data_IF_437277569164
#
_entry.id   IF_437277569164
#
_cell.length_a   1.000
_cell.length_b   1.000
_cell.length_c   1.000
_cell.angle_alpha   90.00
_cell.angle_beta   90.00
_cell.angle_gamma   90.00
#
_symmetry.space_group_name_H-M   'P 1'
#
loop_
_entity.id
_entity.type
_entity.pdbx_description
1 polymer ?
#
# COMPACT_ATOMS: atom_id res chain seq x y z
N UNK A 1 11.49 -24.16 6.24
CA UNK A 1 10.33 -23.59 5.74
C UNK A 1 8.92 -24.17 6.03
N UNK A 2 8.05 -24.03 6.41
CA UNK A 2 6.63 -24.73 6.47
C UNK A 2 5.86 -24.28 5.11
N UNK A 3 4.95 -25.14 4.46
CA UNK A 3 4.13 -24.95 3.19
C UNK A 3 3.31 -23.42 3.69
N UNK A 4 3.06 -23.24 5.11
CA UNK A 4 2.26 -21.53 4.80
C UNK A 4 3.29 -20.62 5.01
N UNK A 5 4.55 -20.61 5.11
CA UNK A 5 5.21 -19.78 5.00
C UNK A 5 5.78 -20.12 3.67
N UNK A 6 5.82 -20.89 2.69
CA UNK A 6 6.28 -20.72 1.26
C UNK A 6 5.21 -20.40 0.67
N UNK A 7 3.71 -20.33 0.70
CA UNK A 7 2.89 -19.97 -0.10
C UNK A 7 3.32 -18.34 0.25
N UNK A 8 3.69 -17.54 1.04
CA UNK A 8 3.10 -16.39 1.53
C UNK A 8 4.51 -15.74 1.40
N UNK A 9 5.79 -16.59 1.32
CA UNK A 9 7.20 -15.45 0.27
C UNK A 9 6.97 -15.54 -1.21
N UNK A 10 5.74 -16.94 -1.78
CA UNK A 10 5.86 -17.15 -2.80
C UNK A 10 4.79 -15.58 -3.45
N UNK A 11 3.64 -15.54 -2.30
CA UNK A 11 2.58 -14.10 -2.89
C UNK A 11 3.24 -13.06 -2.86
N UNK A 12 4.49 -12.73 -1.91
CA UNK A 12 5.19 -11.66 -1.80
C UNK A 12 5.84 -11.17 -3.02
N UNK A 13 7.00 -12.30 -3.37
CA UNK A 13 7.19 -12.15 -4.71
C UNK A 13 6.91 -12.01 -5.99
N UNK A 14 5.41 -12.99 -6.25
CA UNK A 14 4.52 -12.27 -6.92
C UNK A 14 3.97 -10.86 -6.95
N UNK A 15 3.70 -10.52 -5.75
CA UNK A 15 3.29 -9.46 -6.03
C UNK A 15 4.55 -7.91 -6.11
N UNK A 16 5.63 -8.65 -5.98
CA UNK A 16 7.05 -7.68 -6.43
C UNK A 16 7.11 -7.44 -7.64
N UNK A 17 7.17 -8.72 -8.41
CA UNK A 17 6.88 -8.66 -9.70
C UNK A 17 5.36 -8.28 -10.60
N UNK A 18 4.32 -8.00 -9.64
CA UNK A 18 3.10 -7.56 -10.37
C UNK A 18 3.58 -5.84 -10.08
N UNK A 19 4.16 -5.40 -9.08
CA UNK A 19 4.46 -4.13 -8.77
C UNK A 19 4.75 -3.35 -10.25
N UNK A 20 6.15 -4.20 -11.11
CA UNK A 20 6.84 -3.84 -12.22
C UNK A 20 5.47 -3.73 -13.13
N UNK A 21 5.40 -5.15 -13.55
CA UNK A 21 4.24 -5.55 -14.82
C UNK A 21 3.47 -4.38 -14.88
N UNK A 22 2.53 -3.83 -13.42
CA UNK A 22 1.30 -3.07 -13.70
C UNK A 22 1.53 -1.63 -13.93
N UNK A 23 3.35 -1.36 -14.06
CA UNK A 23 3.88 -0.16 -14.25
C UNK A 23 3.76 0.69 -12.99
N UNK A 24 3.60 0.34 -11.69
CA UNK A 24 3.48 1.05 -10.68
C UNK A 24 4.66 0.96 -9.99
N UNK A 25 5.46 0.41 -10.49
CA UNK A 25 7.37 0.56 -10.00
C UNK A 25 7.96 0.30 -10.73
N UNK A 26 9.32 0.44 -11.02
CA UNK A 26 10.08 0.36 -11.94
C UNK A 26 11.84 -0.16 -10.78
N UNK A 27 12.27 -1.32 -12.07
CA UNK A 27 13.31 -2.03 -10.92
C UNK A 27 13.59 -2.78 -9.49
N UNK A 28 14.18 -2.37 -8.43
CA UNK A 28 13.57 -2.66 -7.16
C UNK A 28 13.90 -1.44 -6.17
N UNK A 29 13.04 -0.47 -6.94
CA UNK A 29 13.08 0.98 -5.39
C UNK A 29 11.60 0.29 -4.56
N UNK A 30 10.22 -0.61 -4.91
CA UNK A 30 9.89 -0.54 -4.28
C UNK A 30 10.36 -1.68 -3.44
N UNK A 31 9.18 -1.80 -2.23
CA UNK A 31 8.99 -2.96 -1.26
C UNK A 31 8.10 -3.32 -0.71
N UNK A 32 7.60 -4.63 -0.20
CA UNK A 32 6.57 -5.28 -0.08
C UNK A 32 6.59 -6.00 1.49
N UNK A 33 6.01 -5.96 2.53
CA UNK A 33 5.63 -6.70 4.15
C UNK A 33 4.60 -7.12 4.14
N UNK A 34 4.99 -8.55 5.03
CA UNK A 34 3.24 -9.02 5.75
C UNK A 34 3.71 -9.54 6.91
N UNK A 35 3.01 -9.08 7.73
CA UNK A 35 2.97 -9.60 9.36
C UNK A 35 3.13 -11.37 8.97
N UNK A 36 3.97 -12.17 10.22
CA UNK A 36 4.50 -13.50 9.90
C UNK A 36 4.34 -13.62 11.47
N UNK A 37 4.43 -14.84 12.29
CA UNK A 37 4.37 -15.19 13.20
C UNK A 37 4.64 -13.85 14.77
N UNK A 38 5.67 -14.22 14.90
CA UNK A 38 6.04 -12.77 16.09
C UNK A 38 6.80 -11.49 15.11
N UNK A 39 6.59 -11.49 13.98
CA UNK A 39 7.34 -10.43 13.60
C UNK A 39 6.80 -10.37 12.05
N UNK A 40 7.73 -9.96 10.67
CA UNK A 40 6.69 -10.01 9.69
C UNK A 40 8.61 -10.20 8.71
N UNK A 41 7.61 -11.00 7.33
CA UNK A 41 8.16 -10.83 6.10
C UNK A 41 8.24 -9.73 5.22
N UNK A 42 10.02 -9.46 5.05
CA UNK A 42 9.90 -8.64 4.05
C UNK A 42 10.86 -8.75 2.75
N UNK A 43 10.78 -8.18 1.30
CA UNK A 43 11.49 -8.03 0.23
C UNK A 43 12.81 -7.78 0.51
N UNK A 44 14.07 -8.32 -0.13
CA UNK A 44 15.18 -7.85 0.52
C UNK A 44 15.68 -6.66 -0.56
N UNK A 45 17.02 -6.09 -0.37
CA UNK A 45 17.21 -5.11 -0.90
C UNK A 45 18.16 -5.45 -1.88
N UNK A 46 18.12 -4.78 -3.10
CA UNK A 46 18.77 -5.14 -4.25
C UNK A 46 18.96 -5.78 -5.37
N UNK A 47 17.95 -7.17 -4.64
CA UNK A 47 17.69 -8.19 -5.26
C UNK A 47 16.26 -7.94 -6.70
N UNK A 48 17.00 -7.88 -7.92
CA UNK A 48 15.89 -8.10 -9.00
C UNK A 48 14.81 -9.13 -8.93
N UNK A 49 13.29 -8.66 -9.26
CA UNK A 49 12.19 -9.52 -8.55
C UNK A 49 11.68 -10.38 -9.52
N UNK A 50 12.27 -10.29 -10.91
CA UNK A 50 12.63 -11.71 -11.47
C UNK A 50 13.31 -12.67 -10.67
N UNK A 51 14.31 -12.62 -10.20
CA UNK A 51 15.61 -13.21 -9.88
C UNK A 51 15.07 -13.96 -8.21
N UNK A 52 13.93 -13.60 -7.35
CA UNK A 52 13.40 -13.53 -5.96
C UNK A 52 13.63 -14.86 -6.29
N UNK A 53 13.74 -15.78 -5.19
CA UNK A 53 13.38 -16.87 -4.66
C UNK A 53 12.87 -16.61 -3.28
N UNK A 54 11.93 -18.10 -3.01
CA UNK A 54 11.15 -17.76 -1.36
C UNK A 54 12.57 -17.60 -0.47
N UNK A 55 13.87 -17.90 -0.67
CA UNK A 55 14.65 -17.50 0.48
C UNK A 55 15.29 -16.45 0.50
N UNK A 56 15.12 -15.84 -0.27
CA UNK A 56 15.60 -13.86 -0.58
C UNK A 56 14.43 -13.38 0.62
N UNK A 57 13.00 -13.53 0.71
CA UNK A 57 12.51 -13.29 1.37
C UNK A 57 13.17 -13.18 2.66
N UNK A 58 12.88 -12.01 3.92
CA UNK A 58 13.86 -11.46 4.88
C UNK A 58 12.63 -11.83 5.85
N UNK A 59 12.74 -12.66 6.99
CA UNK A 59 11.69 -12.74 8.21
C UNK A 59 12.55 -11.88 9.43
N UNK A 60 11.68 -10.63 9.92
CA UNK A 60 12.31 -10.40 10.59
C UNK A 60 11.65 -10.31 12.27
N UNK A 61 12.26 -10.36 13.54
CA UNK A 61 11.41 -9.78 14.30
C UNK A 61 10.55 -8.15 14.53
N UNK A 62 10.22 -7.85 15.48
CA UNK A 62 9.80 -6.56 16.29
C UNK A 62 11.03 -5.76 16.91
N UNK A 63 11.75 -6.23 16.97
CA UNK A 63 13.02 -6.06 17.76
C UNK A 63 14.17 -6.05 16.50
N UNK A 64 13.59 -5.86 15.33
CA UNK A 64 14.69 -5.93 14.00
C UNK A 64 15.74 -6.54 14.18
N UNK A 65 15.71 -7.61 14.81
CA UNK A 65 16.07 -8.93 14.42
C UNK A 65 16.38 -9.76 12.85
N UNK A 66 16.88 -10.44 12.55
CA UNK A 66 16.78 -11.18 11.80
C UNK A 66 18.29 -12.04 11.26
N UNK A 67 17.73 -13.46 10.96
CA UNK A 67 18.86 -14.19 10.51
C UNK A 67 19.12 -14.58 8.93
N UNK A 68 20.51 -15.07 8.77
CA UNK A 68 20.66 -15.46 7.19
C UNK A 68 21.49 -14.04 6.57
N UNK A 69 22.19 -14.33 4.99
CA UNK A 69 23.19 -13.64 4.64
C UNK A 69 22.30 -12.93 4.09
N UNK A 70 21.08 -12.65 3.35
CA UNK A 70 19.67 -11.67 3.11
C UNK A 70 19.74 -10.69 3.67
N UNK A 71 19.98 -9.25 3.34
CA UNK A 71 19.70 -8.24 3.97
C UNK A 71 18.11 -8.13 3.49
N UNK A 72 17.24 -6.99 4.87
CA UNK A 72 16.16 -6.90 4.00
C UNK A 72 15.90 -5.36 3.39
N UNK A 73 15.08 -5.22 3.17
CA UNK A 73 14.92 -3.62 2.25
C UNK A 73 15.02 -2.80 3.24
N UNK A 74 16.12 -1.57 2.86
CA UNK A 74 17.00 -0.30 3.92
C UNK A 74 15.77 0.47 4.36
N UNK A 75 14.39 -0.23 3.73
CA UNK A 75 13.33 0.82 4.56
C UNK A 75 12.34 0.03 5.80
N UNK A 76 12.55 -1.06 5.83
CA UNK A 76 12.15 -1.94 6.74
C UNK A 76 11.28 -1.15 8.48
N UNK A 77 12.37 0.13 8.60
CA UNK A 77 11.36 0.61 9.66
C UNK A 77 10.51 1.31 9.77
N UNK A 78 9.42 1.78 8.49
CA UNK A 78 8.62 2.07 8.48
C UNK A 78 7.59 0.90 7.89
N UNK A 79 8.16 0.01 7.37
CA UNK A 79 7.03 -1.22 7.48
C UNK A 79 6.72 -1.77 8.59
N UNK A 80 7.85 -1.86 9.60
CA UNK A 80 7.84 -2.14 11.19
C UNK A 80 6.75 -1.65 12.07
N UNK A 81 7.13 -0.84 11.51
CA UNK A 81 6.30 0.48 12.54
C UNK A 81 4.89 0.49 12.58
N UNK A 82 4.48 1.01 11.17
CA UNK A 82 3.08 0.57 10.42
C UNK A 82 2.42 -0.64 10.45
N UNK A 83 3.10 -1.88 10.80
CA UNK A 83 2.46 -3.44 11.36
C UNK A 83 2.30 -3.35 12.88
N UNK A 84 2.70 -2.42 13.69
CA UNK A 84 3.17 -2.58 15.06
C UNK A 84 2.21 -2.12 15.46
N UNK A 85 1.66 -0.70 14.99
CA UNK A 85 0.65 0.36 15.61
C UNK A 85 -0.50 0.54 14.40
N UNK A 86 -1.01 -0.41 13.45
CA UNK A 86 -1.96 -0.80 12.73
C UNK A 86 -2.21 -2.31 13.09
N UNK A 87 -3.17 -2.51 14.11
CA UNK A 87 -3.47 -4.11 13.48
C UNK A 87 -4.54 -4.61 12.79
N UNK A 88 -5.46 -3.66 12.21
CA UNK A 88 -5.98 -3.84 11.16
C UNK A 88 -5.23 -4.33 9.53
N UNK A 89 -4.12 -4.04 9.62
CA UNK A 89 -2.83 -3.54 8.57
C UNK A 89 -1.93 -5.10 9.08
N UNK A 90 -2.31 -6.17 7.37
CA UNK A 90 -1.60 -7.17 7.48
C UNK A 90 -0.56 -7.12 6.38
N UNK A 91 -0.14 -6.03 5.68
CA UNK A 91 0.21 -6.11 4.72
C UNK A 91 0.52 -4.61 3.73
N UNK A 92 1.60 -4.23 4.02
CA UNK A 92 2.27 -2.71 3.42
C UNK A 92 3.04 -2.73 1.69
N UNK A 93 3.00 -2.50 1.09
CA UNK A 93 3.56 -1.72 -0.07
C UNK A 93 3.74 -0.53 -0.27
N UNK A 94 4.93 -0.27 -0.68
CA UNK A 94 6.02 1.03 -1.01
C UNK A 94 5.87 0.39 -2.56
N UNK A 95 6.08 1.66 -3.17
CA UNK A 95 5.94 1.89 -5.08
C UNK A 95 6.70 3.48 -4.72
N UNK A 96 7.13 3.30 -5.92
CA UNK A 96 7.60 4.84 -6.74
C UNK A 96 6.43 5.10 -8.22
N UNK A 97 5.36 4.95 -7.77
CA UNK A 97 4.54 4.58 -8.62
C UNK A 97 4.67 6.52 -9.47
N UNK A 98 4.43 6.64 -11.02
CA UNK A 98 4.60 8.28 -11.77
C UNK A 98 3.36 9.11 -11.03
N UNK A 99 2.99 9.08 -11.31
CA UNK A 99 1.83 10.15 -10.96
C UNK A 99 1.78 10.56 -9.32
N UNK A 100 1.69 9.21 -8.44
CA UNK A 100 1.47 9.48 -6.91
C UNK A 100 3.14 9.88 -6.41
N UNK A 101 4.15 9.70 -7.04
CA UNK A 101 5.45 10.46 -6.83
C UNK A 101 5.50 11.88 -7.61
N UNK A 102 4.59 12.07 -8.25
CA UNK A 102 4.55 13.51 -8.69
C UNK A 102 4.08 13.97 -8.04
N UNK A 103 3.20 13.95 -7.45
CA UNK A 103 2.48 14.54 -6.27
C UNK A 103 3.29 14.70 -5.29
N UNK A 104 3.19 13.65 -4.81
CA UNK A 104 4.70 13.48 -3.67
C UNK A 104 5.78 14.80 -3.82
N UNK A 105 6.35 14.70 -4.81
CA UNK A 105 7.52 16.08 -5.19
C UNK A 105 7.13 17.08 -5.26
N UNK A 106 5.76 17.75 -5.43
CA UNK A 106 4.73 18.79 -5.54
C UNK A 106 4.01 18.97 -3.91
N UNK A 107 4.53 18.42 -3.05
CA UNK A 107 3.97 17.90 -1.50
C UNK A 107 2.65 18.30 -1.60
N UNK A 108 2.19 17.20 -2.29
CA UNK A 108 0.38 17.77 -2.36
C UNK A 108 -0.04 16.47 -1.94
N UNK A 109 -1.08 16.74 -1.21
CA UNK A 109 -2.56 15.52 -0.81
C UNK A 109 -2.92 15.35 -2.51
N UNK A 110 -3.53 14.16 -2.26
CA UNK A 110 -4.52 13.99 -2.92
C UNK A 110 -5.95 13.96 -2.75
N UNK A 111 -6.62 14.59 -2.78
CA UNK A 111 -7.95 14.99 -2.03
C UNK A 111 -9.37 14.27 -2.74
N UNK A 112 -10.61 14.30 -2.42
CA UNK A 112 -11.43 13.17 -2.20
C UNK A 112 -11.89 13.75 -4.16
N UNK A 113 -11.68 13.83 -5.16
CA UNK A 113 -11.82 13.94 -6.33
C UNK A 113 -12.35 13.15 -6.98
N UNK A 114 -12.27 12.16 -6.59
CA UNK A 114 -13.36 10.30 -7.00
C UNK A 114 -13.69 9.51 -5.64
N UNK A 115 -14.74 9.05 -6.02
CA UNK A 115 -15.21 7.93 -4.87
C UNK A 115 -14.32 7.03 -4.40
N UNK A 116 -13.44 6.79 -4.89
CA UNK A 116 -12.12 5.47 -4.83
C UNK A 116 -11.30 6.13 -3.88
N UNK A 117 -11.44 7.51 -3.72
CA UNK A 117 -10.23 7.81 -2.53
C UNK A 117 -10.85 7.30 -1.17
N UNK A 118 -12.15 6.91 -0.86
CA UNK A 118 -12.55 6.04 0.33
C UNK A 118 -12.04 4.69 0.78
N UNK A 119 -11.45 4.08 -0.38
CA UNK A 119 -10.37 2.93 -0.27
C UNK A 119 -9.44 3.11 0.67
N UNK A 120 -9.07 4.42 0.28
CA UNK A 120 -7.91 4.71 1.30
C UNK A 120 -8.12 5.15 2.59
N UNK A 121 -9.60 5.36 3.22
CA UNK A 121 -9.48 4.91 4.17
C UNK A 121 -10.89 6.39 4.97
N UNK A 122 -10.60 7.74 4.11
CA UNK A 122 -10.64 8.79 4.32
C UNK A 122 -11.26 9.21 2.97
N UNK A 123 -11.21 10.96 3.23
CA UNK A 123 -11.42 11.60 2.01
C UNK A 123 -10.34 12.00 1.63
N UNK A 124 -8.97 12.02 2.01
CA UNK A 124 -7.91 12.35 1.35
C UNK A 124 -6.69 11.59 1.40
N UNK A 125 -5.67 11.62 0.61
CA UNK A 125 -4.07 10.65 0.53
C UNK A 125 -3.25 11.96 1.05
N UNK A 126 -2.80 11.77 2.01
CA UNK A 126 -1.84 12.47 2.73
C UNK A 126 -0.31 12.31 1.95
N UNK A 127 0.22 13.69 2.06
CA UNK A 127 1.64 13.68 1.71
C UNK A 127 2.37 13.75 3.44
N UNK A 128 3.36 13.20 3.63
CA UNK A 128 4.12 13.07 4.80
C UNK A 128 5.60 13.93 4.53
N UNK A 129 5.61 15.08 5.01
CA UNK A 129 7.08 15.36 5.07
C UNK A 129 8.64 14.56 4.69
N UNK A 130 8.89 15.74 3.49
CA UNK A 130 10.31 14.84 3.52
C UNK A 130 11.06 14.59 4.98
N UNK A 131 11.83 13.24 4.61
CA UNK A 131 13.15 13.16 5.53
C UNK A 131 13.64 11.83 4.61
N UNK A 132 14.96 11.72 5.08
CA UNK A 132 15.88 10.59 4.25
C UNK A 132 15.06 9.37 4.42
N UNK A 133 15.02 8.51 3.04
CA UNK A 133 14.57 7.22 2.76
C UNK A 133 15.54 6.30 4.34
N UNK A 134 14.27 5.43 4.60
CA UNK A 134 15.24 4.24 5.62
C UNK A 134 15.45 4.69 7.07
N UNK A 135 15.35 6.14 7.01
CA UNK A 135 15.75 6.73 8.12
C UNK A 135 14.16 6.06 9.30
N UNK A 136 14.38 6.48 10.74
CA UNK A 136 13.03 6.55 12.16
C UNK A 136 12.19 7.73 11.96
N UNK A 137 13.00 8.75 11.65
CA UNK A 137 11.99 9.62 11.48
C UNK A 137 10.87 10.07 10.46
N UNK A 138 11.83 9.16 8.97
CA UNK A 138 10.30 8.94 8.35
C UNK A 138 9.45 8.27 8.53
N UNK A 139 9.70 6.94 9.30
CA UNK A 139 8.85 6.45 9.97
C UNK A 139 8.08 6.69 10.48
N UNK A 140 8.50 7.64 11.58
CA UNK A 140 7.34 8.18 12.42
C UNK A 140 6.09 9.61 12.04
N UNK A 141 6.78 10.18 9.94
CA UNK A 141 6.18 10.37 9.29
C UNK A 141 5.09 10.04 8.92
N UNK A 142 5.28 9.05 8.52
CA UNK A 142 4.51 8.08 7.96
C UNK A 142 3.14 7.50 8.48
N UNK A 143 3.43 7.09 10.34
CA UNK A 143 2.60 6.42 11.14
C UNK A 143 1.59 8.09 11.21
N UNK A 144 1.91 9.14 11.00
CA UNK A 144 1.14 10.65 11.59
C UNK A 144 0.33 10.84 10.07
N UNK A 145 0.93 10.10 8.79
CA UNK A 145 0.05 10.74 7.69
C UNK A 145 -0.83 9.37 7.50
N UNK A 146 -0.76 7.91 8.30
CA UNK A 146 -1.57 7.18 8.13
C UNK A 146 -2.87 7.15 9.40
N UNK A 147 -2.64 8.13 10.16
CA UNK A 147 -3.92 7.83 10.85
C UNK A 147 -5.30 8.31 10.67
N UNK A 148 -6.04 7.05 10.80
CA UNK A 148 -6.93 7.20 10.22
C UNK A 148 -6.78 7.08 8.54
N UNK A 149 -6.06 6.50 7.96
CA UNK A 149 -6.00 6.09 6.50
C UNK A 149 -5.07 5.06 6.51
N UNK A 150 -5.14 4.31 4.84
CA UNK A 150 -4.83 2.72 4.36
C UNK A 150 -3.32 3.46 3.35
N UNK A 151 -3.32 4.42 3.46
CA UNK A 151 -2.52 5.06 2.22
C UNK A 151 -1.81 6.52 2.18
N UNK A 152 -0.42 6.89 2.13
CA UNK A 152 -0.07 8.21 2.30
C UNK A 152 1.45 8.02 0.85
N UNK A 153 1.57 9.56 0.64
CA UNK A 153 2.23 9.78 -0.10
C UNK A 153 3.92 10.20 0.79
N UNK A 154 5.06 9.87 0.16
CA UNK A 154 6.08 10.36 0.89
C UNK A 154 6.40 11.80 0.05
N UNK A 155 6.71 12.63 0.65
CA UNK A 155 7.72 13.71 -0.09
C UNK A 155 8.74 13.39 -0.67
N UNK A 156 9.15 13.88 -2.07
CA UNK A 156 10.00 13.73 -3.22
C UNK A 156 10.40 12.27 -2.81
N UNK A 157 9.71 11.38 -2.70
CA UNK A 157 9.71 9.54 -2.88
C UNK A 157 8.68 9.01 -3.13
N UNK A 158 7.60 8.58 -3.01
CA UNK A 158 7.00 7.59 -3.48
C UNK A 158 5.68 7.52 -2.97
N UNK A 159 5.27 6.15 -2.49
CA UNK A 159 3.25 6.27 -1.97
C UNK A 159 3.54 4.88 -0.94
N UNK A 160 2.74 4.86 -0.05
CA UNK A 160 2.80 3.83 1.14
C UNK A 160 1.13 3.25 0.84
N UNK A 161 0.74 1.87 0.64
CA UNK A 161 -0.51 1.41 1.08
C UNK A 161 -0.18 0.46 1.94
N UNK A 162 -1.29 0.10 2.76
CA UNK A 162 -1.46 -0.85 4.14
C UNK A 162 -2.92 -1.21 3.61
N UNK A 163 -3.09 -2.29 3.94
CA UNK A 163 -4.36 -3.41 4.10
C UNK A 163 -3.91 -4.82 4.76
N UNK A 164 -5.36 -5.71 4.64
CA UNK A 164 -5.47 -6.64 5.44
C UNK A 164 -4.60 -8.21 4.66
N UNK A 165 -4.48 -7.88 3.37
CA UNK A 165 -3.35 -9.00 2.58
C UNK A 165 -2.49 -8.30 1.66
N UNK A 166 -1.45 -8.68 1.08
CA UNK A 166 -0.48 -8.35 0.43
C UNK A 166 -1.51 -8.19 -1.14
N UNK A 167 -2.58 -8.84 -1.72
CA UNK A 167 -3.53 -8.86 -2.98
C UNK A 167 -3.77 -7.09 -2.43
N UNK A 168 -4.31 -7.29 -1.62
CA UNK A 168 -5.43 -5.86 -1.87
C UNK A 168 -4.55 -4.69 -0.84
N UNK A 169 -3.43 -4.83 -0.38
CA UNK A 169 -2.42 -3.61 -0.70
C UNK A 169 -1.92 -3.10 -2.09
N UNK A 170 -1.42 -4.10 -2.32
CA UNK A 170 -0.90 -3.84 -4.15
C UNK A 170 -2.68 -3.24 -4.95
N UNK A 171 -3.89 -3.44 -5.04
CA UNK A 171 -4.90 -2.86 -5.17
C UNK A 171 -5.19 -1.93 -5.40
N UNK A 172 -4.73 -1.40 -3.66
CA UNK A 172 -5.08 -0.15 -3.09
C UNK A 172 -3.81 0.93 -3.96
N UNK A 173 -2.70 0.20 -3.99
CA UNK A 173 -1.20 1.12 -4.45
C UNK A 173 -1.69 1.47 -6.27
N UNK A 174 -2.33 0.55 -6.96
CA UNK A 174 -3.02 0.88 -8.13
C UNK A 174 -3.58 2.13 -8.21
N UNK A 175 -4.95 1.67 -7.25
CA UNK A 175 -5.78 2.55 -7.18
C UNK A 175 -5.66 3.99 -7.04
N UNK A 176 -4.15 4.39 -5.99
CA UNK A 176 -3.86 5.70 -5.31
C UNK A 176 -3.19 5.83 -6.57
N UNK A 177 -2.24 5.22 -7.67
CA UNK A 177 -1.82 5.72 -8.83
C UNK A 177 -2.32 6.23 -9.64
N UNK A 178 -3.51 5.61 -10.06
CA UNK A 178 -5.05 6.18 -10.90
C UNK A 178 -5.82 7.39 -10.18
N UNK A 179 -5.96 7.66 -9.03
CA UNK A 179 -6.39 9.06 -8.90
C UNK A 179 -5.34 9.66 -8.32
N UNK A 180 -4.25 9.85 -8.76
CA UNK A 180 -3.24 10.44 -8.48
C UNK A 180 -3.33 11.09 -10.43
N UNK A 181 -2.86 10.03 -11.17
CA UNK A 181 -3.18 10.63 -12.45
C UNK A 181 -4.34 11.41 -12.77
N UNK A 182 -5.58 10.95 -12.54
CA UNK A 182 -6.67 11.68 -12.14
C UNK A 182 -6.61 13.35 -11.89
N UNK A 183 -5.73 13.20 -10.93
CA UNK A 183 -5.86 14.45 -10.19
C UNK A 183 -5.00 15.56 -10.86
N UNK A 184 -3.69 15.04 -11.15
CA UNK A 184 -2.53 15.44 -12.17
C UNK A 184 -3.14 16.52 -13.28
N UNK A 185 -4.14 15.17 -13.69
CA UNK A 185 -4.67 15.56 -15.52
C UNK A 185 -6.01 16.66 -15.57
N UNK A 186 -6.56 16.78 -14.46
CA UNK A 186 -7.62 17.77 -13.85
C UNK A 186 -6.50 19.80 -13.16
N UNK A 187 -5.41 19.36 -12.87
CA UNK A 187 -5.16 20.73 -12.26
C UNK A 187 -4.77 21.75 -13.51
N UNK A 188 -4.26 21.07 -15.14
CA UNK A 188 -4.15 22.18 -16.16
C UNK A 188 -5.59 22.62 -16.61
N UNK A 189 -6.55 22.21 -16.25
CA UNK A 189 -8.02 22.59 -16.66
C UNK A 189 -8.46 23.37 -15.49
N UNK A 190 -8.21 23.73 -14.04
CA UNK A 190 -8.90 24.04 -13.22
C UNK A 190 -9.16 23.25 -12.27
N UNK A 191 -9.51 23.86 -10.95
CA UNK A 191 -9.32 23.33 -9.47
C UNK A 191 -10.20 22.32 -9.48
N UNK A 192 -10.32 20.99 -9.52
CA UNK A 192 -11.60 19.70 -9.52
C UNK A 192 -12.34 19.67 -8.65
N UNK A 193 -13.74 19.75 -8.76
CA UNK A 193 -14.60 19.31 -7.25
C UNK A 193 -14.41 18.80 -6.44
N UNK A 194 -14.30 19.03 -5.54
CA UNK A 194 -14.00 17.94 -4.16
C UNK A 194 -15.64 17.30 -3.42
N UNK A 195 -15.75 15.99 -3.70
CA UNK A 195 -16.70 15.39 -2.68
C UNK A 195 -16.45 15.60 -1.21
N UNK A 196 -17.65 15.84 -0.31
CA UNK A 196 -17.97 16.03 0.63
C UNK A 196 -17.06 15.33 1.82
N UNK A 197 -16.87 15.11 3.09
CA UNK A 197 -16.77 13.94 4.21
C UNK A 197 -17.99 13.37 4.23
N UNK A 198 -19.23 13.64 3.97
CA UNK A 198 -20.23 12.88 3.90
C UNK A 198 -20.52 12.37 2.87
N UNK A 199 -20.16 12.57 1.73
CA UNK A 199 -20.69 12.02 0.61
C UNK A 199 -19.50 10.47 0.73
N UNK A 200 -18.02 11.09 1.39
CA UNK A 200 -17.13 9.72 1.10
C UNK A 200 -17.23 9.05 2.16
N UNK A 201 -17.95 9.52 3.54
CA UNK A 201 -18.52 8.48 4.52
C UNK A 201 -19.84 7.21 3.48
N UNK A 202 -20.95 8.05 3.47
CA UNK A 202 -21.54 6.99 2.43
C UNK A 202 -21.03 6.31 1.29
N UNK A 203 -19.78 6.31 0.50
CA UNK A 203 -18.88 5.60 0.10
C UNK A 203 -18.30 4.13 0.71
N UNK A 204 -17.70 4.48 1.66
CA UNK A 204 -17.46 3.77 2.68
C UNK A 204 -18.20 2.94 3.36
N UNK A 205 -19.25 3.04 3.85
CA UNK A 205 -20.90 2.41 4.17
C UNK A 205 -20.96 1.28 2.99
N UNK A 206 -21.12 1.53 1.79
CA UNK A 206 -21.56 1.10 0.29
C UNK A 206 -19.90 -0.18 0.10
N UNK A 207 -18.96 0.11 0.23
CA UNK A 207 -17.38 -0.47 0.51
C UNK A 207 -17.94 -2.07 1.37
N UNK A 208 -18.28 -1.60 2.32
CA UNK A 208 -18.76 -3.08 3.33
C UNK A 208 -19.15 -3.99 2.36
N UNK A 209 -20.17 -4.04 1.47
CA UNK A 209 -21.12 -5.16 1.01
C UNK A 209 -20.43 -4.88 -0.32
N UNK A 210 -19.59 -3.65 -1.25
CA UNK A 210 -19.01 -4.22 -2.34
C UNK A 210 -18.12 -5.54 -2.99
N UNK A 211 -18.99 -6.14 -3.74
CA UNK A 211 -18.01 -6.85 -4.54
C UNK A 211 -18.56 -8.57 -3.97
N UNK A 212 -19.21 -8.39 -3.13
CA UNK A 212 -19.89 -9.79 -2.02
C UNK A 212 -20.69 -10.55 -3.10
N UNK A 213 -20.11 -11.68 -3.90
CA UNK A 213 -20.68 -12.82 -4.57
C UNK A 213 -22.25 -13.44 -3.47
N UNK A 214 -22.82 -13.29 -3.58
CA UNK A 214 -23.80 -13.92 -2.51
C UNK A 214 -24.26 -15.30 -2.90
N UNK A 215 -23.18 -16.25 -1.82
CA UNK A 215 -22.88 -17.47 -2.39
C UNK A 215 -24.32 -18.04 -2.14
N UNK A 216 -25.25 -18.13 -3.01
CA UNK A 216 -26.60 -18.87 -3.17
C UNK A 216 -26.53 -20.13 -2.80
N UNK A 217 -27.38 -20.13 -1.68
CA UNK A 217 -27.89 -21.74 -1.35
C UNK A 217 -29.25 -22.13 -1.65
N UNK A 218 -29.99 -21.07 -2.39
CA UNK A 218 -31.46 -21.07 -2.48
C UNK A 218 -31.36 -20.32 -3.73
N UNK A 219 -32.05 -20.86 -4.94
CA UNK A 219 -32.79 -20.68 -6.45
C UNK A 219 -34.01 -19.64 -6.12
N UNK A 220 -33.89 -19.05 -6.11
CA UNK A 220 -35.12 -17.87 -6.31
C UNK A 220 -34.68 -16.06 -7.03
N UNK A 221 -35.50 -15.91 -7.60
CA UNK A 221 -35.84 -14.77 -8.26
C UNK A 221 -35.28 -13.31 -7.70
N UNK A 222 -34.38 -12.75 -7.56
CA UNK A 222 -33.89 -11.54 -7.20
C UNK A 222 -33.99 -10.28 -7.53
N UNK A 223 -34.51 -9.43 -7.09
CA UNK A 223 -34.59 -7.93 -7.80
C UNK A 223 -33.04 -7.06 -7.64
N UNK A 224 -32.35 -6.55 -8.62
CA UNK A 224 -31.27 -5.99 -8.18
C UNK A 224 -31.36 -4.41 -7.56
N UNK A 225 -31.56 -4.24 -6.90
CA UNK A 225 -30.75 -3.06 -5.60
C UNK A 225 -30.02 -1.86 -6.11
#
# INVERSE_FOLDING_TARGET
MTPEELALRTDLIEACRSMNSLGINKGTSGNISVRYGDGFMISPTGIPYDKMTPEHVVAMGWDATYSGDVVPSSEWRFHRDILQARLDLNAVVHTHSTHATTLSILGRDIPAIHYLIASAGGSNIRCAPYEIFGSQDLADRVLVALEGRRACLLAHHGVITGHVSIARALSLAVTVEELAHQYLMCLPLGEPSILSDSQVADVLVKFQTYGQQIRSGHVGLRQAS
#
